data_IF_078323348964
#
_entry.id   IF_078323348964
#
_cell.length_a   1.000
_cell.length_b   1.000
_cell.length_c   1.000
_cell.angle_alpha   90.00
_cell.angle_beta   90.00
_cell.angle_gamma   90.00
#
_symmetry.space_group_name_H-M   'P 1'
#
loop_
_entity.id
_entity.type
_entity.pdbx_description
1 polymer ?
#
# COMPACT_ATOMS: atom_id res chain seq x y z
N UNK A 1 -13.82 -10.24 -16.01
CA UNK A 1 -14.17 -10.51 -14.57
C UNK A 1 -15.67 -11.40 -14.60
N UNK A 2 -15.83 -12.67 -14.20
CA UNK A 2 -16.81 -13.57 -14.28
C UNK A 2 -17.49 -13.24 -13.19
N UNK A 3 -18.84 -14.00 -13.35
CA UNK A 3 -19.93 -13.99 -12.19
C UNK A 3 -20.03 -15.60 -12.20
N UNK A 4 -20.24 -16.42 -11.21
CA UNK A 4 -20.57 -17.73 -11.16
C UNK A 4 -21.76 -18.12 -10.67
N UNK A 5 -22.74 -18.56 -11.04
CA UNK A 5 -24.07 -18.92 -10.80
C UNK A 5 -23.89 -20.44 -10.28
N UNK A 6 -24.37 -20.38 -9.21
CA UNK A 6 -25.10 -22.50 -8.80
C UNK A 6 -26.14 -22.27 -9.06
N UNK A 7 -26.52 -23.63 -9.98
CA UNK A 7 -27.31 -24.51 -9.75
C UNK A 7 -27.52 -25.94 -9.59
N UNK A 8 -28.10 -26.14 -8.77
CA UNK A 8 -29.17 -27.98 -8.27
C UNK A 8 -27.89 -28.86 -9.77
N UNK A 9 -27.06 -29.46 -8.84
CA UNK A 9 -26.60 -30.59 -9.71
C UNK A 9 -25.37 -30.75 -9.87
N UNK A 10 -24.31 -29.74 -9.17
CA UNK A 10 -23.43 -29.06 -9.16
C UNK A 10 -22.51 -29.10 -10.34
N UNK A 11 -21.25 -28.20 -9.95
CA UNK A 11 -20.41 -28.23 -11.06
C UNK A 11 -19.13 -28.80 -10.78
N UNK A 12 -18.51 -28.91 -11.59
CA UNK A 12 -16.86 -29.52 -11.84
C UNK A 12 -16.07 -27.44 -11.55
N UNK A 13 -15.28 -27.31 -10.78
CA UNK A 13 -14.54 -26.46 -10.60
C UNK A 13 -12.90 -26.54 -11.57
N UNK A 14 -12.88 -25.25 -12.86
CA UNK A 14 -12.04 -25.64 -13.33
C UNK A 14 -10.79 -24.39 -13.21
N UNK A 15 -9.59 -24.64 -13.61
CA UNK A 15 -8.72 -24.35 -13.69
C UNK A 15 -9.38 -22.56 -13.85
N UNK A 16 -9.67 -22.35 -14.63
CA UNK A 16 -10.03 -20.95 -15.18
C UNK A 16 -10.62 -20.25 -14.09
N UNK A 17 -11.87 -21.00 -13.33
CA UNK A 17 -12.22 -20.74 -11.57
C UNK A 17 -11.60 -19.87 -10.89
N UNK A 18 -10.36 -20.88 -11.02
CA UNK A 18 -9.49 -20.24 -9.69
C UNK A 18 -8.57 -19.28 -10.58
N UNK A 19 -8.46 -19.08 -11.37
CA UNK A 19 -7.80 -17.98 -12.04
C UNK A 19 -8.60 -16.52 -12.30
N UNK A 20 -9.45 -16.65 -12.43
CA UNK A 20 -10.69 -15.29 -12.33
C UNK A 20 -10.48 -15.37 -10.83
N UNK A 21 -11.20 -15.98 -9.87
CA UNK A 21 -11.07 -15.52 -8.43
C UNK A 21 -9.43 -14.73 -8.33
N UNK A 22 -8.72 -15.22 -8.56
CA UNK A 22 -7.30 -14.76 -8.66
C UNK A 22 -7.42 -13.23 -8.96
N UNK A 23 -7.43 -13.18 -10.30
CA UNK A 23 -7.71 -11.96 -11.04
C UNK A 23 -8.47 -10.86 -9.87
N UNK A 24 -10.02 -11.19 -9.30
CA UNK A 24 -10.58 -10.31 -9.04
C UNK A 24 -9.84 -10.56 -7.33
N UNK A 25 -9.38 -11.00 -7.12
CA UNK A 25 -8.37 -10.51 -6.03
C UNK A 25 -7.57 -9.82 -5.81
N UNK A 26 -6.63 -9.43 -6.97
CA UNK A 26 -6.01 -8.67 -7.33
C UNK A 26 -6.36 -7.37 -7.54
N UNK A 27 -7.01 -7.58 -8.31
CA UNK A 27 -8.30 -6.36 -9.12
C UNK A 27 -8.06 -5.32 -7.78
N UNK A 28 -8.63 -5.56 -6.61
CA UNK A 28 -8.40 -4.95 -5.59
C UNK A 28 -7.87 -4.63 -5.12
N UNK A 29 -6.08 -4.90 -5.22
CA UNK A 29 -5.16 -3.95 -4.94
C UNK A 29 -4.82 -2.94 -6.20
N UNK A 30 -5.07 -2.73 -7.14
CA UNK A 30 -5.09 -1.45 -7.90
C UNK A 30 -5.77 -0.26 -7.80
N UNK A 31 -6.21 -0.41 -6.32
CA UNK A 31 -6.51 0.39 -5.69
C UNK A 31 -5.19 1.78 -5.10
N UNK A 32 -4.51 0.78 -5.04
CA UNK A 32 -2.90 1.26 -4.62
C UNK A 32 -2.03 1.47 -5.56
N UNK A 33 -2.26 1.60 -6.78
CA UNK A 33 -1.67 1.73 -8.21
C UNK A 33 -0.91 3.08 -8.49
N UNK A 34 0.72 2.99 -8.47
CA UNK A 34 1.27 4.25 -8.39
C UNK A 34 1.57 4.87 -6.94
N UNK A 35 1.04 4.57 -5.58
CA UNK A 35 1.16 4.84 -4.47
C UNK A 35 2.90 4.37 -3.89
N UNK A 36 3.12 4.71 -3.43
CA UNK A 36 4.58 4.69 -2.33
C UNK A 36 4.66 3.40 -1.89
N UNK A 37 5.23 2.98 -1.20
CA UNK A 37 5.08 1.72 0.01
C UNK A 37 4.58 2.62 1.11
N UNK A 38 3.98 1.80 1.98
CA UNK A 38 3.25 2.02 2.92
C UNK A 38 2.50 0.66 3.54
N UNK A 39 2.24 0.89 4.67
CA UNK A 39 1.78 -0.33 5.64
C UNK A 39 -0.13 -0.13 5.41
N UNK A 40 -0.47 -0.50 5.28
CA UNK A 40 -2.42 -1.29 5.16
C UNK A 40 -2.96 -0.68 6.65
N UNK A 41 -2.53 -2.00 7.24
CA UNK A 41 -3.07 -2.50 8.76
C UNK A 41 -2.26 -3.61 9.35
N UNK A 42 -2.35 -3.12 11.02
CA UNK A 42 -1.02 -3.69 11.91
C UNK A 42 0.23 -2.98 11.62
N UNK A 43 1.03 -3.47 12.07
CA UNK A 43 2.38 -3.21 12.06
C UNK A 43 2.28 -1.83 13.18
N UNK A 44 1.71 -2.22 14.42
CA UNK A 44 1.79 -1.23 15.18
C UNK A 44 3.05 -1.54 15.90
N UNK A 45 3.78 -0.40 16.62
CA UNK A 45 5.07 0.05 17.31
C UNK A 45 4.43 -0.19 18.72
N UNK A 46 5.67 -1.09 19.41
CA UNK A 46 4.86 -1.10 20.74
C UNK A 46 6.74 -1.24 21.56
N UNK A 47 7.06 -0.26 21.32
CA UNK A 47 8.68 -0.54 22.15
C UNK A 47 9.63 -1.05 21.16
N UNK A 48 10.18 -2.26 21.04
CA UNK A 48 11.28 -3.07 20.52
C UNK A 48 9.93 -4.03 19.70
N UNK A 49 8.93 -4.25 19.85
CA UNK A 49 7.99 -5.04 19.42
C UNK A 49 7.31 -4.20 18.22
N UNK A 50 7.32 -5.04 16.93
CA UNK A 50 6.33 -4.66 15.30
C UNK A 50 5.38 -5.55 15.60
N UNK A 51 3.81 -5.19 15.65
CA UNK A 51 2.94 -6.34 15.47
C UNK A 51 2.61 -6.81 14.09
N UNK A 52 1.88 -7.86 13.66
CA UNK A 52 1.69 -8.56 12.69
C UNK A 52 0.76 -7.79 11.96
N UNK A 53 0.94 -7.68 10.61
CA UNK A 53 0.01 -6.43 9.41
C UNK A 53 0.06 -7.09 8.21
N UNK A 54 -0.08 -6.17 7.02
CA UNK A 54 0.06 -6.26 6.14
C UNK A 54 0.26 -4.76 5.52
N UNK A 55 1.07 -4.92 4.25
CA UNK A 55 1.72 -3.93 3.16
C UNK A 55 1.77 -3.93 1.76
N UNK A 56 1.74 -2.59 1.68
CA UNK A 56 1.58 -2.36 0.28
C UNK A 56 3.08 -2.08 -0.07
N UNK A 57 3.85 -3.10 -0.72
CA UNK A 57 5.42 -2.75 -0.74
C UNK A 57 6.00 -3.27 -2.35
N UNK A 58 6.43 -3.20 -2.64
CA UNK A 58 6.91 -3.31 -4.33
C UNK A 58 5.71 -3.68 -5.12
N UNK A 59 4.49 -2.94 -5.44
CA UNK A 59 3.05 -2.65 -6.15
C UNK A 59 2.55 -4.26 -5.22
N UNK A 60 2.55 -5.28 -4.43
CA UNK A 60 2.07 -6.26 -3.56
C UNK A 60 1.26 -6.03 -2.32
N UNK A 61 0.23 -6.69 -2.50
CA UNK A 61 0.01 -6.66 -1.00
C UNK A 61 0.95 -7.78 -0.15
N UNK A 62 1.25 -7.72 0.94
CA UNK A 62 2.45 -8.89 1.76
C UNK A 62 1.48 -8.99 2.58
N UNK A 63 1.67 -10.23 3.62
CA UNK A 63 1.44 -10.09 5.26
C UNK A 63 2.92 -9.54 5.69
N UNK A 64 3.09 -9.25 6.56
CA UNK A 64 4.26 -9.02 7.84
C UNK A 64 4.01 -9.83 8.65
N UNK A 65 4.61 -10.66 9.54
CA UNK A 65 4.65 -11.80 10.71
C UNK A 65 4.59 -10.85 11.81
N UNK A 66 5.40 -10.15 11.85
CA UNK A 66 5.53 -9.36 13.27
C UNK A 66 6.80 -9.19 13.69
N UNK A 67 7.64 -8.54 14.18
CA UNK A 67 8.81 -8.93 15.08
C UNK A 67 8.91 -8.25 16.81
N UNK A 68 9.71 -9.57 17.35
CA UNK A 68 9.63 -8.93 18.70
C UNK A 68 10.16 -8.01 19.27
N UNK A 69 11.51 -7.80 18.69
CA UNK A 69 12.77 -7.86 18.45
C UNK A 69 13.49 -6.26 17.91
N UNK A 70 12.33 -5.66 17.25
CA UNK A 70 13.03 -4.65 16.71
C UNK A 70 14.17 -3.58 17.05
N UNK A 71 15.31 -3.56 16.26
CA UNK A 71 16.05 -2.32 16.23
C UNK A 71 15.92 -1.83 15.76
N UNK A 72 15.58 -0.40 15.87
CA UNK A 72 15.51 1.24 14.93
C UNK A 72 16.39 1.93 14.64
N UNK A 73 16.48 2.21 13.37
CA UNK A 73 15.31 2.15 12.55
C UNK A 73 15.27 0.72 11.58
N UNK A 74 14.42 -0.18 11.70
CA UNK A 74 13.85 -0.76 11.26
C UNK A 74 13.14 -1.43 10.01
N UNK A 75 13.60 -2.22 9.03
CA UNK A 75 13.13 -2.40 7.39
C UNK A 75 12.04 -3.16 7.45
N UNK A 76 11.02 -2.87 6.77
CA UNK A 76 10.27 -4.20 6.10
C UNK A 76 10.57 -4.44 5.08
N UNK A 77 10.90 -5.25 4.56
CA UNK A 77 11.43 -5.14 2.99
C UNK A 77 10.73 -6.57 2.48
N UNK A 78 10.90 -6.65 0.81
CA UNK A 78 10.28 -7.65 0.18
C UNK A 78 11.02 -8.88 0.02
N UNK A 79 10.78 -9.87 -0.23
CA UNK A 79 10.89 -11.75 -0.56
C UNK A 79 9.85 -11.89 -1.50
N UNK A 80 10.99 -12.50 -3.18
CA UNK A 80 9.89 -12.52 -3.48
C UNK A 80 10.85 -14.06 -3.91
N UNK A 81 9.66 -15.42 -4.37
CA UNK A 81 10.19 -16.49 -4.61
C UNK A 81 9.58 -17.61 -5.75
N UNK A 82 10.07 -18.18 -6.78
CA UNK A 82 9.50 -18.71 -7.53
C UNK A 82 9.61 -20.23 -6.23
N UNK A 83 8.19 -20.80 -6.80
CA UNK A 83 7.99 -22.46 -5.89
C UNK A 83 7.71 -23.41 -7.43
N UNK A 84 8.23 -24.38 -7.45
CA UNK A 84 7.97 -25.42 -7.79
C UNK A 84 6.85 -26.39 -7.68
N UNK A 85 6.25 -26.68 -8.78
CA UNK A 85 4.86 -27.57 -8.17
C UNK A 85 5.53 -28.94 -9.36
N UNK A 86 5.14 -29.94 -8.74
CA UNK A 86 5.09 -31.11 -9.93
C UNK A 86 3.14 -31.02 -10.70
N UNK A 87 3.75 -31.28 -11.89
CA UNK A 87 2.39 -31.13 -12.68
C UNK A 87 1.95 -32.53 -12.97
N UNK A 88 0.98 -32.84 -13.62
CA UNK A 88 0.43 -34.50 -13.48
C UNK A 88 0.87 -35.13 -14.95
N UNK A 89 2.08 -34.73 -15.58
CA UNK A 89 3.59 -35.59 -16.51
C UNK A 89 4.42 -35.71 -15.18
N UNK A 90 4.35 -35.68 -13.94
CA UNK A 90 5.37 -35.67 -13.11
C UNK A 90 6.48 -34.64 -13.38
N UNK A 91 6.20 -33.79 -14.06
CA UNK A 91 7.15 -32.80 -13.97
C UNK A 91 7.18 -31.21 -13.37
N UNK A 92 8.51 -31.42 -12.92
CA UNK A 92 8.56 -29.90 -12.12
C UNK A 92 8.62 -28.91 -13.00
N UNK A 93 7.73 -27.78 -12.43
CA UNK A 93 7.59 -26.44 -13.20
C UNK A 93 7.24 -25.29 -12.20
N UNK A 94 8.00 -23.95 -12.83
CA UNK A 94 7.42 -22.89 -12.11
C UNK A 94 5.84 -22.98 -12.12
N UNK A 95 5.04 -23.21 -10.63
CA UNK A 95 3.99 -23.17 -10.54
C UNK A 95 3.43 -22.16 -9.65
N UNK A 96 4.34 -21.30 -9.26
CA UNK A 96 3.30 -19.96 -8.25
C UNK A 96 4.53 -18.62 -7.88
N UNK A 97 4.66 -17.62 -7.83
CA UNK A 97 5.45 -16.55 -7.26
C UNK A 97 4.83 -16.43 -5.83
N UNK A 98 5.97 -16.36 -5.17
CA UNK A 98 5.43 -16.48 -3.68
C UNK A 98 5.75 -15.07 -3.17
N UNK A 99 5.06 -13.68 -3.51
CA UNK A 99 5.64 -12.51 -2.44
C UNK A 99 5.14 -12.24 -1.15
N UNK A 100 6.58 -11.96 -0.77
CA UNK A 100 6.95 -12.25 0.84
C UNK A 100 7.34 -10.91 1.42
N UNK A 101 7.23 -10.26 2.66
CA UNK A 101 8.50 -9.79 3.47
C UNK A 101 8.84 -10.08 4.53
N UNK A 102 9.73 -9.64 5.08
CA UNK A 102 10.45 -9.77 6.08
C UNK A 102 11.01 -8.80 6.49
N UNK A 103 11.54 -8.52 8.13
CA UNK A 103 11.99 -7.59 8.23
C UNK A 103 13.49 -7.56 9.20
N UNK A 104 14.04 -6.27 9.20
CA UNK A 104 15.58 -6.59 9.58
C UNK A 104 16.27 -5.49 9.71
N UNK A 105 17.18 -5.11 10.80
CA UNK A 105 17.71 -3.38 10.84
C UNK A 105 18.28 -2.94 9.41
N UNK A 106 18.30 -3.41 8.43
CA UNK A 106 19.14 -2.99 7.17
C UNK A 106 18.59 -4.08 5.88
N UNK A 107 17.93 -3.19 5.06
CA UNK A 107 17.54 -3.55 3.76
C UNK A 107 19.07 -4.80 2.97
N UNK A 108 18.45 -5.93 2.81
CA UNK A 108 19.55 -6.55 1.86
C UNK A 108 20.19 -6.12 0.43
N UNK A 109 21.44 -6.01 0.27
CA UNK A 109 22.09 -5.31 -0.87
C UNK A 109 22.08 -6.14 -1.90
N UNK A 110 20.76 -7.27 -2.43
CA UNK A 110 21.26 -8.07 -3.29
C UNK A 110 19.68 -8.10 -4.25
N UNK A 111 20.18 -8.02 -5.33
CA UNK A 111 19.19 -8.34 -6.24
C UNK A 111 17.68 -9.24 -6.21
N UNK A 112 17.03 -9.29 -5.93
CA UNK A 112 15.91 -9.76 -5.42
C UNK A 112 15.57 -10.37 -7.37
N UNK A 113 15.60 -12.35 -7.16
CA UNK A 113 15.59 -12.97 -8.33
C UNK A 113 14.12 -13.01 -9.09
N UNK A 114 13.39 -12.66 -8.42
CA UNK A 114 12.23 -12.32 -9.29
C UNK A 114 11.36 -11.15 -10.22
N UNK A 115 12.31 -9.87 -9.68
CA UNK A 115 12.09 -8.73 -9.99
C UNK A 115 12.97 -8.23 -10.62
N UNK A 116 14.81 -8.97 -10.74
CA UNK A 116 15.69 -8.21 -11.04
C UNK A 116 16.14 -6.86 -10.28
N UNK A 117 15.57 -6.55 -9.40
CA UNK A 117 15.54 -5.15 -8.57
C UNK A 117 16.36 -5.23 -7.34
N UNK A 118 16.58 -4.21 -6.69
CA UNK A 118 16.65 -4.12 -5.28
C UNK A 118 16.36 -4.25 -4.60
N UNK A 119 15.41 -4.91 -3.18
CA UNK A 119 14.75 -5.17 -2.47
C UNK A 119 13.73 -3.46 -2.00
N UNK A 120 12.65 -3.69 -2.50
CA UNK A 120 11.40 -2.33 -2.05
C UNK A 120 11.68 -2.78 -0.23
N UNK A 121 11.68 -1.15 0.56
CA UNK A 121 11.36 -1.21 1.82
C UNK A 121 10.30 -0.01 2.37
N UNK A 122 10.14 -0.36 3.26
CA UNK A 122 9.59 0.24 4.25
C UNK A 122 10.58 0.62 5.33
N UNK A 123 10.69 2.21 6.25
CA UNK A 123 11.57 2.53 6.55
C UNK A 123 10.21 2.61 8.01
N UNK A 124 10.73 1.55 8.81
CA UNK A 124 9.55 1.77 10.53
C UNK A 124 10.72 2.45 11.36
N UNK A 125 10.54 3.71 12.16
CA UNK A 125 10.96 4.34 13.07
C UNK A 125 10.33 3.85 14.75
N UNK A 126 10.80 4.42 15.71
CA UNK A 126 10.26 4.33 16.97
C UNK A 126 8.80 4.74 17.15
N UNK A 127 8.57 6.22 16.21
CA UNK A 127 7.77 6.75 16.38
C UNK A 127 6.68 7.09 14.73
N UNK A 128 7.18 6.88 14.25
CA UNK A 128 6.55 6.50 12.62
C UNK A 128 6.60 5.29 11.80
N UNK A 129 5.76 5.02 11.16
CA UNK A 129 5.98 4.29 10.15
C UNK A 129 4.82 5.04 9.16
N UNK A 130 5.09 4.70 7.71
CA UNK A 130 4.39 5.32 6.61
C UNK A 130 2.86 4.37 6.36
N UNK A 131 2.16 4.62 6.51
CA UNK A 131 0.56 3.94 6.93
C UNK A 131 -0.10 5.01 5.59
N UNK A 132 -1.30 3.80 5.12
CA UNK A 132 -2.28 4.01 4.28
C UNK A 132 -3.05 5.16 4.32
N UNK A 133 -3.54 5.53 5.82
CA UNK A 133 -4.02 7.28 5.71
C UNK A 133 -2.33 8.31 5.37
N UNK A 134 -1.32 8.31 5.27
CA UNK A 134 -0.75 8.88 5.14
C UNK A 134 -0.15 9.50 3.48
N UNK A 135 -0.13 7.98 2.69
CA UNK A 135 0.02 7.97 1.40
C UNK A 135 -1.03 7.79 0.41
N UNK A 136 -2.43 7.71 0.97
CA UNK A 136 -2.96 6.98 0.11
C UNK A 136 -4.28 8.67 -0.41
N UNK A 137 -3.83 9.49 0.58
CA UNK A 137 -4.30 11.04 0.50
C UNK A 137 -3.49 11.49 -0.75
N UNK A 138 -2.41 11.60 -0.91
CA UNK A 138 -1.24 12.09 -1.97
C UNK A 138 -2.11 11.59 -3.07
N UNK A 139 -2.64 10.48 -3.49
CA UNK A 139 -2.94 10.38 -4.82
C UNK A 139 -4.19 10.56 -5.10
N UNK A 140 -5.22 10.30 -3.95
CA UNK A 140 -6.61 10.34 -4.44
C UNK A 140 -7.31 12.09 -3.90
N UNK A 141 -6.13 13.11 -4.15
CA UNK A 141 -6.94 14.30 -3.38
C UNK A 141 -8.51 14.59 -4.50
N UNK A 142 -8.82 13.83 -5.15
CA UNK A 142 -9.97 13.85 -6.03
C UNK A 142 -11.14 13.89 -5.10
N UNK A 143 -10.73 12.79 -3.77
CA UNK A 143 -11.61 12.82 -2.99
C UNK A 143 -12.02 13.89 -1.93
N UNK A 144 -11.37 15.26 -2.17
CA UNK A 144 -11.64 16.51 -1.76
C UNK A 144 -12.72 17.04 -2.62
N UNK A 145 -13.60 16.44 -3.97
CA UNK A 145 -14.06 17.09 -4.75
C UNK A 145 -15.66 16.48 -4.41
N UNK A 146 -16.09 15.51 -3.27
CA UNK A 146 -16.73 14.95 -2.89
C UNK A 146 -18.13 16.61 -2.68
N UNK A 147 -19.38 16.68 -2.99
CA UNK A 147 -19.83 17.85 -2.86
C UNK A 147 -20.75 17.50 -1.85
N UNK A 148 -20.60 16.75 -1.22
CA UNK A 148 -21.61 16.08 0.30
C UNK A 148 -20.95 15.77 1.45
N UNK A 149 -19.77 15.67 1.57
CA UNK A 149 -19.24 15.49 2.61
C UNK A 149 -17.91 16.73 3.15
N UNK A 150 -18.17 17.11 4.44
CA UNK A 150 -16.93 17.87 5.13
C UNK A 150 -15.85 17.16 5.32
N UNK A 151 -14.82 17.31 4.48
CA UNK A 151 -13.27 16.92 5.01
C UNK A 151 -13.01 17.32 5.87
N UNK A 152 -12.11 17.08 7.11
CA UNK A 152 -10.94 17.58 7.99
C UNK A 152 -9.78 17.12 7.65
N UNK A 153 -9.22 17.83 7.20
CA UNK A 153 -7.34 17.47 7.98
C UNK A 153 -7.03 17.57 8.50
N UNK A 154 -6.19 16.52 9.69
CA UNK A 154 -6.07 16.87 11.17
C UNK A 154 -4.61 17.02 10.77
N UNK A 155 -3.85 17.17 9.42
CA UNK A 155 -2.26 17.49 9.66
C UNK A 155 -2.46 18.62 9.00
N UNK A 156 -1.09 19.20 8.93
CA UNK A 156 -0.55 19.94 7.94
C UNK A 156 -0.83 19.70 6.39
N UNK A 157 -1.57 20.68 5.86
CA UNK A 157 -1.67 19.80 3.93
C UNK A 157 -0.63 20.87 3.12
N UNK A 158 0.81 20.35 2.58
CA UNK A 158 1.22 21.08 1.98
C UNK A 158 0.82 20.79 0.45
N UNK A 159 0.18 21.86 -0.27
CA UNK A 159 0.16 21.79 -1.76
C UNK A 159 1.12 21.93 -2.85
N UNK A 160 2.03 20.77 -3.35
CA UNK A 160 3.02 21.33 -4.25
C UNK A 160 2.17 22.18 -5.46
N UNK A 161 1.79 23.09 -6.07
CA UNK A 161 1.67 23.38 -7.33
C UNK A 161 0.58 24.67 -7.24
N UNK A 162 -0.77 25.01 -8.43
CA UNK A 162 -1.22 26.02 -8.22
C UNK A 162 -2.58 25.37 -7.05
N UNK A 163 -2.88 26.29 -6.72
CA UNK A 163 -4.25 25.95 -5.97
C UNK A 163 -5.47 27.08 -6.48
N UNK A 164 -5.92 26.17 -7.34
CA UNK A 164 -7.12 27.10 -7.77
C UNK A 164 -8.45 26.74 -6.96
N UNK A 165 -9.24 27.72 -6.31
CA UNK A 165 -10.40 27.77 -5.37
C UNK A 165 -11.28 28.86 -6.25
N UNK A 166 -12.28 27.91 -6.14
CA UNK A 166 -13.48 28.32 -6.51
C UNK A 166 -14.57 29.34 -5.36
N UNK A 167 -14.33 28.98 -4.28
CA UNK A 167 -14.45 29.50 -2.99
C UNK A 167 -13.48 30.06 -2.48
N UNK A 168 -13.89 31.00 -1.23
CA UNK A 168 -13.57 31.60 -0.02
C UNK A 168 -12.71 30.57 0.28
N UNK A 169 -11.78 30.54 0.91
CA UNK A 169 -11.17 30.07 1.78
C UNK A 169 -10.93 30.92 2.91
N UNK A 170 -12.42 29.79 4.42
CA UNK A 170 -12.30 30.92 5.31
C UNK A 170 -11.15 29.90 6.70
N UNK A 171 -10.23 30.87 7.12
CA UNK A 171 -9.35 30.01 7.90
C UNK A 171 -9.35 30.86 9.31
N UNK A 172 -9.41 30.16 10.49
CA UNK A 172 -9.30 31.20 11.89
C UNK A 172 -8.09 31.29 12.01
N UNK A 173 -6.94 30.40 11.54
CA UNK A 173 -5.44 30.78 11.68
C UNK A 173 -4.61 30.60 10.43
N UNK A 174 -3.53 31.31 10.94
CA UNK A 174 -3.17 32.06 9.93
C UNK A 174 -2.52 31.38 8.97
N UNK A 175 -2.74 31.16 7.78
CA UNK A 175 -2.09 30.55 6.52
C UNK A 175 -0.68 31.39 6.01
N UNK A 176 0.30 30.71 5.86
CA UNK A 176 1.84 30.72 5.72
C UNK A 176 1.85 30.24 4.10
N UNK A 177 1.70 31.29 3.25
CA UNK A 177 1.77 30.93 1.86
C UNK A 177 3.23 31.26 1.49
N UNK A 178 4.33 30.24 1.38
CA UNK A 178 5.93 30.59 0.95
C UNK A 178 6.05 30.03 -0.50
N UNK A 179 6.34 31.15 -1.32
CA UNK A 179 6.12 31.47 -3.05
C UNK A 179 5.74 32.24 -3.59
N UNK A 180 6.42 33.06 -4.41
CA UNK A 180 6.05 34.28 -5.16
C UNK A 180 4.83 34.72 -5.64
N UNK A 181 3.26 33.85 -5.72
CA UNK A 181 2.35 35.16 -5.76
C UNK A 181 1.32 35.22 -5.22
N UNK A 182 1.26 36.04 -4.33
CA UNK A 182 0.27 36.19 -2.83
C UNK A 182 -0.93 35.89 -3.35
N UNK A 183 -1.43 34.59 -2.87
CA UNK A 183 -3.38 34.61 -2.53
C UNK A 183 -3.68 35.55 -1.49
N UNK A 184 -4.41 35.98 -1.61
CA UNK A 184 -5.43 36.70 -0.31
C UNK A 184 -6.09 36.18 0.30
N UNK A 185 -6.01 35.36 1.45
CA UNK A 185 -6.54 35.49 2.10
C UNK A 185 -7.23 36.17 3.57
N UNK A 186 -8.67 36.10 3.33
CA UNK A 186 -9.82 36.86 4.24
C UNK A 186 -9.86 36.49 5.34
N UNK A 187 -9.10 36.95 6.53
CA UNK A 187 -9.13 36.36 7.62
C UNK A 187 -10.84 36.77 8.29
N UNK A 188 -11.55 36.16 9.07
CA UNK A 188 -12.63 36.24 9.36
C UNK A 188 -12.32 36.57 11.20
#
# INVERSE_FOLDING_TARGET
MKEYIAETGGRYTYSDDILNLQELALSMSAVFDGCSDFIISGCEIEGPRVSPGYVWLGGKVRRFDGCADAVYPYYIYEINRHESVVYANEVNKRGRTCYLCAGAKAVPDTVDPVTGKLPAAIEVTESYAPRFIDKFFGRYAVLLDTPFARQTVKKDLVLAGTFTGQKEINSKTAVSVSGGNGYMLKGI
#
